data_IF_674403296065
#
_entry.id   IF_674403296065
#
_cell.length_a   1.000
_cell.length_b   1.000
_cell.length_c   1.000
_cell.angle_alpha   90.00
_cell.angle_beta   90.00
_cell.angle_gamma   90.00
#
_symmetry.space_group_name_H-M   'P 1'
#
loop_
_entity.id
_entity.type
_entity.pdbx_description
1 polymer ?
#
# COMPACT_ATOMS: atom_id res chain seq x y z
N UNK A 1 -8.38 35.11 -5.01
CA UNK A 1 -7.24 34.26 -4.56
C UNK A 1 -7.52 32.61 -5.43
N UNK A 2 -6.30 32.22 -5.81
CA UNK A 2 -6.33 31.13 -7.01
C UNK A 2 -6.14 29.78 -6.00
N UNK A 3 -6.54 28.90 -6.44
CA UNK A 3 -6.11 27.40 -6.00
C UNK A 3 -4.27 27.24 -6.21
N UNK A 4 -3.77 27.96 -6.82
CA UNK A 4 -2.43 27.46 -7.00
C UNK A 4 -1.59 28.30 -5.45
N UNK A 5 -2.02 29.62 -5.35
CA UNK A 5 -1.73 30.15 -3.72
C UNK A 5 -2.17 29.11 -2.56
N UNK A 6 -2.99 28.71 -2.58
CA UNK A 6 -3.32 27.29 -1.46
C UNK A 6 -2.22 26.29 -1.50
N UNK A 7 -2.30 25.91 -2.53
CA UNK A 7 -1.55 24.70 -2.69
C UNK A 7 0.58 25.15 -2.61
N UNK A 8 0.41 26.27 -2.85
CA UNK A 8 1.92 26.52 -2.54
C UNK A 8 1.84 26.69 -0.96
N UNK A 9 1.20 27.19 -0.21
CA UNK A 9 0.59 27.18 1.23
C UNK A 9 0.98 25.95 1.80
N UNK A 10 0.07 25.10 1.56
CA UNK A 10 -0.14 23.40 1.60
C UNK A 10 2.06 22.78 1.50
N UNK A 11 2.39 23.00 0.02
CA UNK A 11 3.29 22.71 -0.14
C UNK A 11 4.84 23.01 0.59
N UNK A 12 4.76 24.36 1.10
CA UNK A 12 5.59 24.57 2.63
C UNK A 12 4.93 24.42 3.72
N UNK A 13 3.99 23.51 4.01
CA UNK A 13 3.47 22.90 5.10
C UNK A 13 3.14 21.49 5.46
N UNK A 14 3.84 20.82 4.37
CA UNK A 14 3.77 19.65 4.65
C UNK A 14 4.05 18.64 5.72
N UNK A 15 3.45 18.17 6.35
CA UNK A 15 3.70 17.19 7.53
C UNK A 15 2.63 18.42 8.41
N UNK A 16 2.41 18.76 8.66
CA UNK A 16 1.74 19.67 9.76
C UNK A 16 0.41 19.60 9.50
N UNK A 17 0.02 19.70 11.28
CA UNK A 17 -1.65 19.84 11.29
C UNK A 17 -2.61 20.89 10.16
N UNK A 18 -3.94 19.90 10.14
CA UNK A 18 -4.60 20.80 9.63
C UNK A 18 -4.84 22.38 9.93
N UNK A 19 -4.70 22.42 11.32
CA UNK A 19 -4.78 23.47 12.24
C UNK A 19 -3.96 24.61 11.50
N UNK A 20 -2.55 24.20 11.82
CA UNK A 20 -1.58 24.57 11.48
C UNK A 20 -2.08 25.86 10.40
N UNK A 21 -2.21 24.51 9.13
CA UNK A 21 -2.67 25.16 7.59
C UNK A 21 -3.70 26.28 7.58
N UNK A 22 -4.40 25.99 8.41
CA UNK A 22 -5.71 26.92 8.07
C UNK A 22 -5.04 28.12 8.82
N UNK A 23 -4.78 28.06 9.78
CA UNK A 23 -4.11 29.52 10.78
C UNK A 23 -3.19 30.21 9.33
N UNK A 24 -2.27 29.62 8.83
CA UNK A 24 -1.01 30.14 7.81
C UNK A 24 -2.17 31.08 6.88
N UNK A 25 -3.16 30.62 5.88
CA UNK A 25 -4.01 30.38 5.25
C UNK A 25 -4.35 32.13 5.51
N UNK A 26 -5.36 31.78 6.65
CA UNK A 26 -5.96 33.06 7.75
C UNK A 26 -5.40 34.27 7.90
N UNK A 27 -3.95 33.88 8.30
CA UNK A 27 -2.91 35.08 8.48
C UNK A 27 -2.91 35.26 7.10
N UNK A 28 -2.29 34.86 5.87
CA UNK A 28 -2.33 35.30 4.50
C UNK A 28 -3.58 36.25 3.99
N UNK A 29 -4.76 35.82 4.40
CA UNK A 29 -6.12 35.68 3.39
C UNK A 29 -7.30 35.55 4.31
N UNK A 30 -7.28 36.66 5.61
CA UNK A 30 -8.05 36.85 6.47
C UNK A 30 -9.67 37.24 6.07
N UNK A 31 -9.86 37.11 4.84
CA UNK A 31 -11.32 36.97 4.33
C UNK A 31 -11.73 35.87 3.92
N UNK A 32 -10.99 34.84 3.28
CA UNK A 32 -11.62 33.32 3.63
C UNK A 32 -12.15 32.68 4.40
N UNK A 33 -13.29 32.01 4.38
CA UNK A 33 -14.06 30.96 5.48
C UNK A 33 -13.17 30.08 5.67
N UNK A 34 -12.68 29.80 6.59
CA UNK A 34 -12.41 28.63 7.37
C UNK A 34 -12.55 27.33 6.58
N UNK A 35 -14.07 27.42 6.72
CA UNK A 35 -14.57 26.25 6.11
C UNK A 35 -14.30 25.75 4.53
N UNK A 36 -14.06 26.58 3.88
CA UNK A 36 -14.00 26.59 2.35
C UNK A 36 -12.58 25.98 2.67
N UNK A 37 -11.35 26.82 3.40
CA UNK A 37 -9.83 26.22 3.66
C UNK A 37 -9.81 25.11 4.15
N UNK A 38 -10.78 24.48 5.19
CA UNK A 38 -10.91 23.29 5.44
C UNK A 38 -11.39 21.79 4.48
N UNK A 39 -12.51 22.53 3.42
CA UNK A 39 -12.71 21.35 2.75
C UNK A 39 -11.66 21.60 1.12
N UNK A 40 -10.90 22.36 1.20
CA UNK A 40 -9.84 22.65 -0.08
C UNK A 40 -8.44 21.86 0.62
N UNK A 41 -8.40 21.66 2.33
CA UNK A 41 -7.55 21.06 2.77
C UNK A 41 -7.85 19.53 2.41
N UNK A 42 -8.67 18.97 2.62
CA UNK A 42 -9.57 17.73 2.42
C UNK A 42 -9.66 17.38 1.30
N UNK A 43 -9.42 18.20 0.09
CA UNK A 43 -10.28 17.68 -1.34
C UNK A 43 -8.15 17.24 -2.08
N UNK A 44 -6.65 17.53 -0.70
CA UNK A 44 -5.50 17.01 -1.09
C UNK A 44 -5.84 15.27 -1.30
N UNK A 45 -4.88 14.99 -2.23
CA UNK A 45 -4.97 13.86 -2.26
C UNK A 45 -4.11 13.22 -0.92
N UNK A 46 -2.67 13.87 -0.93
CA UNK A 46 -1.82 13.23 0.39
C UNK A 46 -2.85 13.19 1.58
N UNK A 47 -3.36 14.21 1.73
CA UNK A 47 -4.84 13.62 3.20
C UNK A 47 -5.22 13.06 2.87
N UNK A 48 -6.70 12.50 1.63
CA UNK A 48 -6.54 11.64 1.73
C UNK A 48 -6.53 10.38 2.09
N UNK A 49 -5.23 10.24 1.13
CA UNK A 49 -4.12 9.04 1.64
C UNK A 49 -4.18 8.77 3.23
N UNK A 50 -3.69 9.85 3.75
CA UNK A 50 -3.23 9.61 5.18
C UNK A 50 -4.49 9.96 6.00
N UNK A 51 -5.59 9.85 5.70
CA UNK A 51 -6.60 9.95 6.41
C UNK A 51 -6.81 8.55 6.91
N UNK A 52 -6.90 8.05 8.31
CA UNK A 52 -7.52 7.21 8.74
C UNK A 52 -9.32 7.12 8.61
N UNK A 53 -9.74 5.75 8.00
CA UNK A 53 -11.10 5.81 7.72
C UNK A 53 -11.92 5.48 9.39
N UNK A 54 -12.63 6.37 9.68
CA UNK A 54 -13.41 6.51 10.97
C UNK A 54 -13.94 5.27 11.13
N UNK A 55 -13.95 3.94 12.37
CA UNK A 55 -14.30 2.90 12.64
C UNK A 55 -13.75 1.74 11.60
N UNK A 56 -12.83 1.88 11.27
CA UNK A 56 -11.98 0.65 10.78
C UNK A 56 -10.65 0.61 12.07
N UNK A 57 -10.87 -0.09 12.90
CA UNK A 57 -9.92 -0.95 13.88
C UNK A 57 -9.14 -1.78 13.68
N UNK A 58 -8.90 -2.08 12.27
CA UNK A 58 -7.72 -2.87 12.00
C UNK A 58 -6.84 -3.42 12.91
N UNK A 59 -7.45 -4.50 14.15
CA UNK A 59 -6.41 -5.11 14.53
C UNK A 59 -5.44 -6.38 14.03
N UNK A 60 -4.39 -5.27 13.20
CA UNK A 60 -3.14 -5.58 12.60
C UNK A 60 -2.40 -6.76 13.70
N UNK A 61 -2.48 -8.25 13.97
CA UNK A 61 -2.29 -8.93 14.73
C UNK A 61 -0.71 -8.96 14.30
N UNK A 62 0.63 -8.67 14.69
CA UNK A 62 1.62 -8.84 14.44
C UNK A 62 1.95 -9.93 14.28
N UNK A 63 2.35 -10.84 13.36
CA UNK A 63 2.63 -12.28 13.05
C UNK A 63 4.29 -11.89 12.22
N UNK A 64 4.81 -12.23 13.49
CA UNK A 64 6.37 -12.61 13.01
C UNK A 64 6.50 -13.68 11.97
N UNK A 65 7.38 -13.28 11.03
CA UNK A 65 7.76 -14.04 9.69
C UNK A 65 6.37 -14.39 8.94
N UNK A 66 5.49 -13.49 9.04
CA UNK A 66 4.01 -13.66 8.08
C UNK A 66 4.33 -12.62 7.22
N UNK A 67 4.43 -12.46 5.73
CA UNK A 67 4.27 -11.89 4.91
C UNK A 67 2.81 -11.93 3.76
N UNK A 68 2.73 -10.34 3.44
CA UNK A 68 1.37 -10.35 2.42
C UNK A 68 1.79 -10.44 1.53
N UNK A 69 1.37 -11.20 0.33
CA UNK A 69 1.59 -11.28 -1.00
C UNK A 69 0.08 -10.71 -2.31
N UNK A 70 0.97 -10.29 -2.99
CA UNK A 70 0.30 -9.75 -4.11
C UNK A 70 0.93 -9.16 -5.62
N UNK A 71 0.01 -9.28 -6.52
CA UNK A 71 0.55 -8.75 -7.65
C UNK A 71 0.14 -7.39 -7.74
N UNK A 72 1.03 -6.16 -7.79
CA UNK A 72 0.72 -5.08 -8.79
C UNK A 72 1.22 -5.24 -10.42
N UNK A 73 0.58 -4.05 -10.65
CA UNK A 73 0.49 -3.59 -12.16
C UNK A 73 1.03 -2.23 -12.44
N UNK A 74 2.42 -2.12 -12.72
CA UNK A 74 3.35 -0.67 -12.88
C UNK A 74 3.34 -0.74 -14.04
N UNK A 75 3.21 0.88 -14.74
CA UNK A 75 2.84 0.83 -16.09
C UNK A 75 3.86 1.63 -16.43
N UNK A 76 5.08 1.10 -17.17
CA UNK A 76 6.55 1.31 -17.58
C UNK A 76 6.59 2.09 -19.02
N UNK A 77 6.35 3.10 -19.62
CA UNK A 77 6.07 3.62 -21.00
C UNK A 77 4.52 3.37 -21.21
N UNK A 78 4.27 2.87 -22.23
CA UNK A 78 2.97 2.07 -22.71
C UNK A 78 2.44 0.75 -22.25
N UNK A 79 3.20 0.70 -21.63
CA UNK A 79 2.89 -1.22 -21.01
C UNK A 79 2.89 -1.51 -19.63
N UNK A 80 1.74 -2.22 -19.37
CA UNK A 80 1.42 -2.37 -17.84
C UNK A 80 2.66 -3.14 -17.74
N UNK A 81 3.35 -3.92 -16.37
CA UNK A 81 4.00 -4.73 -15.92
C UNK A 81 3.99 -5.42 -14.52
N UNK A 82 3.84 -7.11 -14.81
CA UNK A 82 3.27 -7.02 -13.43
C UNK A 82 4.55 -7.46 -12.72
N UNK A 83 4.60 -7.06 -11.11
CA UNK A 83 5.27 -7.52 -9.74
C UNK A 83 4.83 -8.04 -8.90
N UNK A 84 5.19 -8.98 -8.24
CA UNK A 84 5.46 -9.59 -7.31
C UNK A 84 5.68 -8.87 -6.27
N UNK A 85 4.76 -8.33 -5.13
CA UNK A 85 5.04 -7.72 -3.61
C UNK A 85 4.48 -8.41 -2.45
N UNK A 86 5.88 -8.41 -1.60
CA UNK A 86 5.57 -8.96 -0.53
C UNK A 86 5.92 -7.98 0.61
N UNK A 87 5.07 -8.08 1.06
CA UNK A 87 5.02 -7.12 3.03
C UNK A 87 5.57 -7.53 4.00
N UNK A 88 6.43 -7.63 4.69
CA UNK A 88 6.25 -8.15 6.21
C UNK A 88 5.51 -7.56 7.26
N UNK A 89 4.27 -8.32 7.52
CA UNK A 89 3.40 -7.91 8.32
C UNK A 89 3.85 -6.98 9.37
N UNK A 90 5.11 -7.24 9.81
CA UNK A 90 5.83 -7.13 10.86
C UNK A 90 6.68 -5.68 11.03
N UNK A 91 7.73 -5.94 10.19
CA UNK A 91 8.48 -4.59 10.12
C UNK A 91 8.11 -3.76 8.97
N UNK A 92 6.68 -4.26 8.40
CA UNK A 92 6.67 -3.62 7.14
C UNK A 92 7.29 -3.18 6.23
N UNK A 93 8.96 -4.11 6.41
CA UNK A 93 9.94 -4.34 4.85
C UNK A 93 9.15 -4.99 3.53
N UNK A 94 9.09 -4.28 2.85
CA UNK A 94 8.43 -4.60 1.39
C UNK A 94 9.85 -4.94 0.47
N UNK A 95 9.56 -6.41 -0.58
CA UNK A 95 10.15 -6.68 -1.76
C UNK A 95 9.00 -6.76 -2.75
N UNK A 96 10.19 -6.39 -3.73
CA UNK A 96 9.28 -6.51 -5.37
C UNK A 96 10.08 -7.45 -6.11
N UNK A 97 9.49 -8.14 -7.00
CA UNK A 97 9.77 -8.62 -8.39
C UNK A 97 9.39 -8.70 -9.56
N UNK A 98 10.17 -8.80 -10.50
CA UNK A 98 9.64 -8.32 -11.73
C UNK A 98 8.79 -9.60 -11.94
N UNK A 99 7.81 -9.61 -12.59
CA UNK A 99 7.20 -10.96 -13.48
C UNK A 99 7.62 -10.63 -15.12
N UNK A 100 8.41 -11.53 -15.68
CA UNK A 100 8.54 -11.66 -17.22
C UNK A 100 6.93 -11.46 -18.08
N UNK A 101 7.23 -10.09 -18.74
CA UNK A 101 5.83 -10.64 -19.77
C UNK A 101 4.50 -11.03 -19.29
N UNK A 102 3.84 -11.54 -19.76
CA UNK A 102 2.74 -11.45 -18.99
C UNK A 102 2.52 -12.44 -17.90
N UNK A 103 1.43 -11.96 -16.89
CA UNK A 103 1.27 -12.94 -15.79
C UNK A 103 0.59 -14.17 -15.99
N UNK A 104 1.55 -15.56 -15.32
CA UNK A 104 1.50 -16.79 -15.58
C UNK A 104 1.91 -17.27 -13.98
N UNK A 105 1.13 -18.20 -13.51
CA UNK A 105 1.77 -19.03 -12.14
C UNK A 105 3.09 -19.33 -12.16
N UNK A 106 3.52 -20.24 -13.22
CA UNK A 106 4.96 -20.41 -13.48
C UNK A 106 6.14 -19.26 -12.85
N UNK A 107 5.60 -18.45 -13.76
CA UNK A 107 6.36 -16.82 -13.75
C UNK A 107 6.27 -16.41 -12.29
N UNK A 108 5.28 -16.20 -11.68
CA UNK A 108 5.15 -15.72 -10.55
C UNK A 108 5.81 -16.25 -8.76
N UNK A 109 5.81 -18.18 -9.35
CA UNK A 109 6.52 -19.13 -8.91
C UNK A 109 8.04 -18.32 -8.65
N UNK A 110 8.42 -18.65 -10.07
CA UNK A 110 9.86 -18.15 -10.25
C UNK A 110 10.27 -16.84 -8.97
N UNK A 111 9.18 -15.77 -9.74
CA UNK A 111 9.61 -14.26 -8.74
C UNK A 111 9.58 -14.66 -7.39
N UNK A 112 8.51 -15.22 -6.50
CA UNK A 112 8.76 -16.02 -5.38
C UNK A 112 9.71 -16.84 -4.80
N UNK A 113 10.21 -17.91 -5.71
CA UNK A 113 11.42 -18.54 -5.64
C UNK A 113 12.60 -17.42 -5.18
N UNK A 114 12.57 -16.49 -5.66
CA UNK A 114 14.15 -14.88 -5.84
C UNK A 114 13.60 -14.56 -4.19
N UNK A 115 12.40 -14.73 -3.46
CA UNK A 115 12.09 -13.51 -2.37
C UNK A 115 12.60 -15.00 -1.64
N UNK A 116 12.31 -16.36 -1.93
CA UNK A 116 12.63 -17.69 -0.74
C UNK A 116 14.07 -17.45 -0.85
N UNK A 117 14.80 -16.99 -1.75
CA UNK A 117 16.40 -17.33 -1.84
C UNK A 117 16.88 -16.50 -0.57
N UNK A 118 16.16 -14.54 -0.85
CA UNK A 118 16.54 -13.35 -0.47
C UNK A 118 16.99 -13.54 1.20
N UNK A 119 15.29 -14.19 1.70
CA UNK A 119 14.55 -14.12 3.35
C UNK A 119 14.93 -15.53 3.54
N UNK A 120 15.74 -14.88 4.89
CA UNK A 120 16.40 -16.59 5.88
C UNK A 120 15.10 -17.48 6.02
N UNK A 121 14.32 -16.43 6.43
CA UNK A 121 12.90 -17.90 6.98
C UNK A 121 11.58 -16.90 6.73
N UNK A 122 10.67 -17.88 6.45
CA UNK A 122 9.26 -17.53 5.82
C UNK A 122 8.67 -18.17 7.22
N UNK A 123 7.32 -17.89 7.96
CA UNK A 123 6.99 -18.51 8.71
C UNK A 123 5.43 -18.86 7.78
N UNK A 124 4.86 -17.71 6.97
CA UNK A 124 3.58 -17.88 6.54
C UNK A 124 3.72 -17.00 5.69
N UNK A 125 2.67 -16.84 4.69
CA UNK A 125 2.39 -16.26 3.22
C UNK A 125 0.79 -16.22 3.73
N UNK A 126 0.43 -14.82 3.25
CA UNK A 126 -1.31 -14.76 3.32
C UNK A 126 -1.52 -13.73 1.50
N UNK A 127 -2.41 -14.28 1.02
CA UNK A 127 -2.44 -13.81 -0.15
C UNK A 127 -3.58 -13.82 -0.30
N UNK A 128 -4.69 -13.45 -1.66
CA UNK A 128 -6.04 -13.03 -2.19
C UNK A 128 -6.22 -14.53 -2.96
N UNK A 129 -7.41 -15.01 -3.31
CA UNK A 129 -7.59 -16.25 -3.92
C UNK A 129 -6.82 -16.74 -4.98
N UNK A 130 -5.89 -15.55 -5.87
CA UNK A 130 -5.44 -15.67 -7.10
C UNK A 130 -3.83 -16.80 -6.61
N UNK A 131 -3.79 -17.00 -5.02
CA UNK A 131 -2.67 -17.54 -4.81
C UNK A 131 -3.41 -18.85 -4.24
N UNK A 132 -4.22 -18.84 -4.14
CA UNK A 132 -5.11 -20.23 -4.00
C UNK A 132 -5.00 -21.54 -5.09
N UNK A 133 -3.39 -21.58 -5.34
CA UNK A 133 -3.06 -22.38 -6.43
C UNK A 133 -2.16 -23.84 -5.99
N UNK A 134 -2.86 -24.59 -6.19
CA UNK A 134 -1.90 -25.75 -6.03
C UNK A 134 -0.29 -25.89 -5.99
N UNK A 135 0.38 -25.57 -7.09
CA UNK A 135 1.61 -25.24 -7.14
C UNK A 135 2.36 -24.76 -6.77
N UNK A 136 1.42 -22.90 -6.32
CA UNK A 136 1.89 -22.69 -5.37
C UNK A 136 2.00 -23.29 -3.66
N UNK A 137 0.69 -23.50 -3.34
CA UNK A 137 0.50 -24.15 -1.84
C UNK A 137 2.06 -25.26 -2.10
N UNK A 138 2.31 -25.51 -3.21
CA UNK A 138 3.49 -26.81 -2.77
C UNK A 138 4.81 -26.83 -2.81
N UNK A 139 4.97 -25.21 -2.99
CA UNK A 139 6.06 -24.66 -2.96
C UNK A 139 6.17 -23.98 -1.19
N UNK A 140 5.36 -23.50 -0.71
CA UNK A 140 5.00 -23.09 0.35
C UNK A 140 5.17 -25.11 1.55
N UNK A 141 4.35 -25.62 0.98
CA UNK A 141 4.44 -27.14 2.04
C UNK A 141 5.66 -27.67 2.00
N UNK A 142 6.69 -27.73 0.73
CA UNK A 142 8.01 -28.16 0.39
C UNK A 142 9.06 -27.49 1.07
N UNK A 143 8.41 -26.11 1.71
CA UNK A 143 9.03 -25.22 2.41
C UNK A 143 8.63 -25.33 3.79
N UNK A 144 7.81 -25.77 4.42
CA UNK A 144 7.22 -25.98 5.86
C UNK A 144 6.55 -25.18 6.21
N UNK A 145 6.20 -24.00 5.49
CA UNK A 145 5.77 -22.61 5.94
C UNK A 145 3.93 -23.06 5.34
N UNK A 146 3.26 -22.22 6.37
CA UNK A 146 1.78 -21.80 6.49
C UNK A 146 1.46 -21.01 5.20
N UNK A 147 -0.40 -22.07 4.36
CA UNK A 147 -0.33 -20.76 3.55
C UNK A 147 -2.00 -20.21 4.35
N UNK A 148 -2.62 -19.67 3.78
CA UNK A 148 -3.41 -18.75 4.28
C UNK A 148 -3.99 -17.79 3.20
N UNK A 149 -5.26 -17.92 3.15
CA UNK A 149 -5.98 -16.83 1.90
C UNK A 149 -6.45 -15.80 2.72
N UNK A 150 -6.46 -14.80 2.60
CA UNK A 150 -7.41 -14.05 2.82
C UNK A 150 -8.88 -13.61 1.85
N UNK A 151 -10.00 -14.14 2.20
CA UNK A 151 -11.17 -14.01 2.31
C UNK A 151 -11.32 -12.62 2.22
N UNK A 152 -11.72 -11.99 1.30
CA UNK A 152 -12.31 -10.96 1.27
C UNK A 152 -13.66 -11.21 0.96
N UNK A 153 -14.41 -10.97 2.09
CA UNK A 153 -15.96 -10.90 2.41
C UNK A 153 -16.26 -9.51 1.50
N UNK A 154 -16.80 -9.69 0.35
CA UNK A 154 -17.33 -8.23 -0.14
C UNK A 154 -18.84 -7.89 0.23
N UNK A 155 -18.52 -7.35 1.10
CA UNK A 155 -19.57 -6.47 1.35
C UNK A 155 -20.72 -6.09 0.23
#
# INVERSE_FOLDING_TARGET
MSSDDLKKIFDESIGSTKAYFVSKVQQKYPRLDKKDIETWFKSQEVVQINTTLKGVNLKITAKPRTFQIDIMFYKIGQSLKPFLLLVDIMSRKAFCYSIPGEKNMSKIITAYNKFLQEVDYVKAVEGDGEFDNTAFKKVNEDKGMENSTIQHSRS
#
